data_IF_399175430113
#
_entry.id   IF_399175430113
#
_cell.length_a   1.000
_cell.length_b   1.000
_cell.length_c   1.000
_cell.angle_alpha   90.00
_cell.angle_beta   90.00
_cell.angle_gamma   90.00
#
_symmetry.space_group_name_H-M   'P 1'
#
loop_
_entity.id
_entity.type
_entity.pdbx_description
1 polymer ?
#
# COMPACT_ATOMS: atom_id res chain seq x y z
N UNK A 1 -21.74 -27.25 8.12
CA UNK A 1 -22.44 -26.82 6.88
C UNK A 1 -21.57 -26.78 5.49
N UNK A 2 -21.81 -27.38 4.37
CA UNK A 2 -20.67 -26.50 3.59
C UNK A 2 -20.69 -25.55 2.69
N UNK A 3 -18.72 -24.83 3.03
CA UNK A 3 -18.64 -23.90 2.06
C UNK A 3 -18.68 -23.76 0.49
N UNK A 4 -19.71 -23.32 0.16
CA UNK A 4 -19.78 -23.54 -1.56
C UNK A 4 -18.72 -21.92 -1.53
N UNK A 5 -17.63 -22.68 -2.86
CA UNK A 5 -17.01 -21.49 -3.43
C UNK A 5 -17.55 -21.14 -5.03
N UNK A 6 -17.48 -19.55 -5.49
CA UNK A 6 -17.86 -19.37 -6.47
C UNK A 6 -16.86 -18.31 -7.23
N UNK A 7 -16.39 -18.61 -8.13
CA UNK A 7 -14.94 -17.86 -8.84
C UNK A 7 -15.66 -16.94 -9.64
N UNK A 8 -14.80 -15.87 -9.26
CA UNK A 8 -14.96 -14.80 -10.27
C UNK A 8 -14.86 -14.73 -11.90
N UNK A 9 -15.83 -15.30 -12.61
CA UNK A 9 -15.32 -15.31 -14.23
C UNK A 9 -15.86 -14.29 -15.14
N UNK A 10 -14.75 -14.00 -15.92
CA UNK A 10 -14.87 -12.81 -17.06
C UNK A 10 -16.55 -12.44 -17.07
N UNK A 11 -16.75 -11.22 -16.78
CA UNK A 11 -18.70 -10.13 -16.73
C UNK A 11 -19.15 -10.86 -15.94
N UNK A 12 -18.80 -11.70 -15.11
CA UNK A 12 -19.64 -12.01 -13.87
C UNK A 12 -19.92 -11.36 -12.73
N UNK A 13 -20.93 -10.23 -13.48
CA UNK A 13 -21.32 -9.19 -12.15
C UNK A 13 -21.54 -9.71 -10.69
N UNK A 14 -22.60 -10.70 -10.51
CA UNK A 14 -23.01 -11.31 -9.19
C UNK A 14 -22.01 -11.32 -8.59
N UNK A 15 -20.83 -12.29 -8.88
CA UNK A 15 -19.68 -13.18 -8.21
C UNK A 15 -19.47 -11.52 -7.87
N UNK A 16 -18.62 -10.50 -8.66
CA UNK A 16 -17.91 -9.41 -8.31
C UNK A 16 -18.89 -8.63 -7.35
N UNK A 17 -19.91 -8.34 -7.44
CA UNK A 17 -21.16 -7.37 -6.34
C UNK A 17 -20.66 -8.33 -4.80
N UNK A 18 -20.85 -9.66 -5.01
CA UNK A 18 -20.64 -10.25 -3.49
C UNK A 18 -19.46 -9.89 -3.16
N UNK A 19 -18.11 -10.24 -3.75
CA UNK A 19 -16.67 -10.30 -3.64
C UNK A 19 -16.81 -8.56 -2.80
N UNK A 20 -17.38 -7.60 -3.58
CA UNK A 20 -17.13 -5.90 -3.14
C UNK A 20 -18.10 -5.76 -1.79
N UNK A 21 -19.03 -6.37 -1.78
CA UNK A 21 -20.21 -6.37 -0.60
C UNK A 21 -19.79 -7.02 0.86
N UNK A 22 -19.03 -8.22 0.58
CA UNK A 22 -18.84 -9.44 1.60
C UNK A 22 -17.82 -8.79 2.75
N UNK A 23 -17.36 -7.70 2.73
CA UNK A 23 -17.14 -6.62 3.81
C UNK A 23 -17.48 -5.95 4.51
N UNK A 24 -18.72 -5.43 4.16
CA UNK A 24 -20.11 -4.78 4.79
C UNK A 24 -20.36 -6.15 6.01
N UNK A 25 -20.36 -7.52 5.44
CA UNK A 25 -20.69 -8.43 6.60
C UNK A 25 -19.44 -8.44 7.83
N UNK A 26 -18.53 -8.52 6.99
CA UNK A 26 -16.64 -9.10 7.94
C UNK A 26 -16.58 -7.90 8.90
N UNK A 27 -16.66 -6.44 8.54
CA UNK A 27 -16.92 -5.21 9.34
C UNK A 27 -17.48 -4.62 9.73
N UNK A 28 -18.85 -5.49 10.32
CA UNK A 28 -20.22 -4.89 10.61
C UNK A 28 -19.64 -4.12 11.67
N UNK A 29 -20.23 -2.89 12.40
CA UNK A 29 -19.68 -2.48 13.47
C UNK A 29 -18.41 -1.86 13.93
N UNK A 30 -17.07 -2.26 12.93
CA UNK A 30 -15.84 -1.98 13.21
C UNK A 30 -15.29 -0.33 12.90
N UNK A 31 -15.34 0.63 13.81
CA UNK A 31 -14.86 1.67 13.74
C UNK A 31 -14.38 2.19 13.15
N UNK A 32 -12.77 1.63 12.82
CA UNK A 32 -11.75 1.67 12.32
C UNK A 32 -11.23 0.89 11.18
N UNK A 33 -12.36 0.55 10.42
CA UNK A 33 -12.91 0.14 9.19
C UNK A 33 -13.11 0.99 8.69
N UNK A 34 -12.69 1.36 7.16
CA UNK A 34 -12.91 2.49 6.14
C UNK A 34 -13.46 1.60 4.66
N UNK A 35 -13.98 1.36 4.16
CA UNK A 35 -14.46 0.53 3.00
C UNK A 35 -13.64 1.39 1.77
N UNK A 36 -13.07 0.59 0.84
CA UNK A 36 -12.60 1.40 -0.65
C UNK A 36 -13.59 1.61 -1.26
N UNK A 37 -13.15 2.41 -2.23
CA UNK A 37 -14.29 2.30 -3.07
C UNK A 37 -14.62 1.36 -4.17
N UNK A 38 -15.78 0.61 -4.37
CA UNK A 38 -16.24 -0.11 -5.23
C UNK A 38 -15.57 -0.28 -6.83
N UNK A 39 -15.13 1.15 -7.05
CA UNK A 39 -14.54 1.51 -8.53
C UNK A 39 -13.10 1.17 -8.41
N UNK A 40 -12.55 1.30 -7.32
CA UNK A 40 -10.80 1.05 -7.36
C UNK A 40 -11.07 -0.51 -7.02
N UNK A 41 -11.47 -1.01 -6.62
CA UNK A 41 -11.08 -2.54 -6.35
C UNK A 41 -11.93 -3.36 -7.66
N UNK A 42 -12.96 -3.05 -7.90
CA UNK A 42 -13.62 -3.26 -9.20
C UNK A 42 -12.76 -3.42 -10.15
N UNK A 43 -11.93 -1.89 -10.62
CA UNK A 43 -10.79 -1.40 -11.36
C UNK A 43 -9.20 -2.58 -11.49
N UNK A 44 -8.77 -2.95 -10.45
CA UNK A 44 -7.66 -3.62 -10.08
C UNK A 44 -8.33 -5.30 -10.41
N UNK A 45 -9.80 -5.18 -10.32
CA UNK A 45 -9.95 -7.32 -10.50
C UNK A 45 -9.98 -7.15 -11.70
N UNK A 46 -10.40 -6.17 -12.59
CA UNK A 46 -10.47 -5.99 -14.42
C UNK A 46 -9.26 -6.52 -15.29
N UNK A 47 -9.70 -7.76 -15.42
CA UNK A 47 -8.05 -7.95 -16.45
C UNK A 47 -7.93 -6.94 -17.70
N UNK A 48 -8.75 -5.90 -18.39
CA UNK A 48 -8.98 -5.25 -19.19
C UNK A 48 -8.38 -4.29 -18.81
N UNK A 49 -8.47 -3.73 -17.80
CA UNK A 49 -8.47 -2.00 -17.04
C UNK A 49 -6.96 -2.09 -16.19
N UNK A 50 -6.31 -2.86 -15.53
CA UNK A 50 -5.40 -3.42 -14.25
C UNK A 50 -4.33 -4.25 -15.49
N UNK A 51 -2.96 -2.77 -15.92
CA UNK A 51 -2.27 -3.55 -16.77
C UNK A 51 -1.18 -4.87 -15.83
N UNK A 52 -1.56 -4.89 -14.43
CA UNK A 52 -0.95 -5.66 -13.76
C UNK A 52 -1.37 -7.50 -14.70
N UNK A 53 -2.38 -7.63 -15.14
CA UNK A 53 -2.51 -8.47 -15.77
C UNK A 53 -2.17 -9.09 -17.09
N UNK A 54 -1.31 -7.56 -17.66
CA UNK A 54 -0.71 -7.60 -19.13
C UNK A 54 0.62 -8.86 -18.62
N UNK A 55 0.98 -9.02 -17.66
CA UNK A 55 2.29 -9.89 -17.11
C UNK A 55 1.72 -10.60 -15.72
N UNK A 56 0.50 -11.04 -15.26
CA UNK A 56 -0.37 -11.96 -14.69
C UNK A 56 -0.92 -12.58 -14.76
N UNK A 57 -1.49 -13.68 -14.15
CA UNK A 57 -2.03 -14.63 -14.18
C UNK A 57 -3.31 -14.12 -13.05
N UNK A 58 -4.30 -13.94 -12.86
CA UNK A 58 -5.12 -14.11 -11.67
C UNK A 58 -6.54 -14.78 -11.65
N UNK A 59 -6.93 -14.83 -10.56
CA UNK A 59 -8.92 -15.01 -10.57
C UNK A 59 -8.96 -14.55 -8.96
N UNK A 60 -10.33 -14.77 -8.30
CA UNK A 60 -10.72 -14.19 -7.18
C UNK A 60 -11.85 -15.18 -7.20
N UNK A 61 -12.66 -15.69 -5.41
CA UNK A 61 -13.60 -16.15 -5.25
C UNK A 61 -14.17 -15.54 -4.02
N UNK A 62 -15.59 -16.06 -4.01
CA UNK A 62 -16.42 -15.61 -2.92
C UNK A 62 -16.77 -17.30 -2.56
N UNK A 63 -16.24 -16.88 -1.79
CA UNK A 63 -17.15 -17.97 -0.14
C UNK A 63 -18.33 -18.10 0.36
N UNK A 64 -19.49 -18.73 0.46
CA UNK A 64 -21.00 -18.72 0.97
C UNK A 64 -20.90 -20.07 1.91
N UNK A 65 -21.94 -19.33 2.99
CA UNK A 65 -21.82 -20.09 4.08
C UNK A 65 -23.89 -19.91 4.30
N UNK A 66 -24.53 -20.93 3.96
CA UNK A 66 -25.78 -21.03 4.14
C UNK A 66 -26.27 -19.96 3.18
N UNK A 67 -26.19 -20.41 1.72
CA UNK A 67 -26.06 -18.84 0.66
C UNK A 67 -25.64 -17.43 0.95
N UNK A 68 -24.89 -17.51 1.76
CA UNK A 68 -24.83 -16.18 2.35
C UNK A 68 -23.26 -15.71 1.90
N UNK A 69 -22.44 -14.66 1.24
CA UNK A 69 -21.08 -14.46 1.18
C UNK A 69 -20.83 -14.21 2.45
N UNK A 70 -19.34 -15.39 3.07
CA UNK A 70 -18.79 -15.35 4.09
C UNK A 70 -17.32 -15.03 3.93
N UNK A 71 -16.89 -14.99 3.37
CA UNK A 71 -15.47 -14.41 2.87
C UNK A 71 -14.77 -14.44 1.04
N UNK A 72 -13.81 -13.60 1.00
CA UNK A 72 -13.40 -13.45 -0.57
C UNK A 72 -11.68 -13.97 -0.18
N UNK A 73 -11.28 -14.41 -1.79
CA UNK A 73 -9.41 -14.43 -1.58
C UNK A 73 -9.74 -14.16 -3.04
N UNK A 74 -7.83 -14.13 -3.28
CA UNK A 74 -7.73 -13.80 -4.58
C UNK A 74 -6.39 -14.93 -5.08
N UNK A 75 -6.13 -15.36 -5.77
CA UNK A 75 -4.98 -16.15 -5.70
C UNK A 75 -3.65 -15.51 -7.39
N UNK A 76 -3.24 -15.89 -7.51
CA UNK A 76 -2.21 -14.64 -8.99
C UNK A 76 -1.08 -15.43 -9.08
N UNK A 77 -0.63 -15.58 -9.94
CA UNK A 77 0.72 -15.80 -10.37
C UNK A 77 1.37 -13.82 -10.80
N UNK A 78 2.21 -13.86 -10.63
CA UNK A 78 2.85 -12.47 -10.97
C UNK A 78 4.22 -12.85 -11.55
N UNK A 79 4.26 -12.61 -13.14
CA UNK A 79 5.38 -12.90 -13.73
C UNK A 79 6.81 -12.55 -13.75
N UNK A 80 6.64 -11.49 -13.27
CA UNK A 80 7.48 -10.48 -12.94
C UNK A 80 8.43 -10.23 -11.36
N UNK A 81 7.25 -10.90 -10.36
CA UNK A 81 7.94 -11.48 -9.19
C UNK A 81 8.86 -12.93 -9.52
N UNK A 82 8.47 -13.51 -10.41
CA UNK A 82 9.24 -14.71 -10.51
C UNK A 82 10.23 -14.70 -11.32
N UNK A 83 10.27 -13.51 -12.40
CA UNK A 83 11.37 -12.78 -13.12
C UNK A 83 12.60 -12.53 -12.28
N UNK A 84 12.14 -11.64 -11.25
CA UNK A 84 13.15 -11.14 -10.08
C UNK A 84 13.74 -11.99 -9.37
N UNK A 85 12.90 -13.02 -8.74
CA UNK A 85 13.06 -13.93 -7.36
C UNK A 85 13.49 -15.23 -7.77
N UNK A 86 12.91 -15.62 -9.18
CA UNK A 86 12.82 -17.39 -9.32
C UNK A 86 12.60 -18.26 -8.09
N UNK A 87 11.91 -18.12 -7.32
CA UNK A 87 11.27 -18.62 -6.32
C UNK A 87 9.78 -19.94 -6.36
N UNK A 88 9.47 -19.82 -7.95
CA UNK A 88 8.18 -20.42 -7.74
C UNK A 88 6.91 -20.11 -6.68
N UNK A 89 6.93 -19.15 -6.51
CA UNK A 89 5.97 -18.28 -5.67
C UNK A 89 4.79 -18.20 -6.11
N UNK A 90 3.80 -18.26 -5.66
CA UNK A 90 2.03 -18.12 -6.21
C UNK A 90 1.91 -17.00 -5.03
N UNK A 91 1.06 -15.98 -5.36
CA UNK A 91 0.29 -15.24 -4.22
C UNK A 91 -1.05 -15.45 -4.50
N UNK A 92 -1.46 -15.04 -3.00
CA UNK A 92 -2.88 -14.55 -2.43
C UNK A 92 -2.82 -13.14 -1.73
N UNK A 93 -4.17 -13.03 -1.76
CA UNK A 93 -4.55 -12.00 -0.97
C UNK A 93 -5.93 -11.42 -1.30
N UNK A 94 -6.60 -10.36 -0.83
CA UNK A 94 -7.41 -9.66 -1.02
C UNK A 94 -8.55 -10.98 0.06
N UNK A 95 -7.99 -11.44 1.33
CA UNK A 95 -8.31 -12.58 2.27
C UNK A 95 -9.14 -11.91 3.24
N UNK A 96 -10.74 -11.55 3.09
CA UNK A 96 -10.93 -11.63 4.55
C UNK A 96 -12.53 -12.50 4.45
N UNK A 97 -12.53 -12.74 5.66
CA UNK A 97 -13.48 -14.02 6.22
C UNK A 97 -13.81 -13.73 7.06
N UNK A 98 -15.63 -14.05 7.54
CA UNK A 98 -16.16 -14.31 9.04
C UNK A 98 -14.92 -15.22 9.75
N UNK A 99 -15.34 -14.44 10.89
CA UNK A 99 -14.56 -16.03 12.02
C UNK A 99 -15.07 -16.92 12.36
N UNK A 100 -14.74 -17.60 10.76
CA UNK A 100 -15.00 -19.13 10.65
C UNK A 100 -14.02 -19.89 10.50
N UNK A 101 -13.29 -20.50 10.67
CA UNK A 101 -12.00 -21.56 10.06
C UNK A 101 -12.29 -22.59 9.09
N UNK A 102 -13.57 -22.67 8.88
CA UNK A 102 -13.91 -23.58 7.93
C UNK A 102 -14.07 -22.56 6.24
N UNK A 103 -14.39 -21.77 6.67
CA UNK A 103 -14.42 -20.06 5.50
C UNK A 103 -13.28 -19.94 4.99
N UNK A 104 -12.17 -20.29 6.07
CA UNK A 104 -10.92 -19.72 5.94
C UNK A 104 -9.81 -20.84 4.88
N UNK A 105 -10.24 -21.81 5.35
CA UNK A 105 -9.64 -23.17 5.12
C UNK A 105 -9.97 -23.80 3.43
N UNK A 106 -11.57 -23.41 3.52
CA UNK A 106 -11.84 -23.43 1.69
C UNK A 106 -11.38 -22.52 0.98
N UNK A 107 -11.02 -21.15 1.44
CA UNK A 107 -10.58 -20.24 0.57
C UNK A 107 -8.99 -20.06 0.24
N UNK A 108 -8.41 -20.69 1.25
CA UNK A 108 -6.84 -20.81 0.88
C UNK A 108 -6.36 -21.97 0.64
N UNK A 109 -7.48 -23.27 0.74
CA UNK A 109 -7.22 -24.58 0.06
C UNK A 109 -7.30 -24.32 -1.63
N UNK A 110 -8.38 -23.32 -1.76
CA UNK A 110 -9.00 -23.14 -3.53
C UNK A 110 -7.77 -22.39 -3.94
N UNK A 111 -7.30 -21.23 -3.27
CA UNK A 111 -6.00 -20.90 -3.82
C UNK A 111 -4.68 -21.86 -4.07
N UNK A 112 -4.70 -22.39 -3.20
CA UNK A 112 -3.20 -23.20 -3.00
C UNK A 112 -3.60 -24.23 -4.29
N UNK A 113 -4.89 -24.93 -4.55
CA UNK A 113 -4.80 -25.58 -5.70
C UNK A 113 -4.98 -25.10 -7.15
N UNK A 114 -5.45 -24.00 -7.22
CA UNK A 114 -5.26 -23.20 -7.92
C UNK A 114 -4.10 -22.57 -8.43
N UNK A 115 -2.94 -22.51 -7.86
CA UNK A 115 -1.54 -22.19 -7.72
C UNK A 115 -0.91 -23.11 -8.07
N UNK A 116 -1.23 -24.47 -7.59
CA UNK A 116 -0.47 -25.69 -8.12
C UNK A 116 -0.67 -26.49 -9.52
N UNK A 117 -1.85 -26.01 -9.71
CA UNK A 117 -1.78 -25.96 -11.26
C UNK A 117 -1.34 -25.18 -12.15
N UNK A 118 -0.74 -24.58 -11.56
CA UNK A 118 0.22 -23.84 -12.64
C UNK A 118 1.34 -23.61 -12.25
N UNK A 119 1.82 -24.48 -11.68
CA UNK A 119 3.35 -25.01 -11.42
C UNK A 119 4.24 -24.25 -10.39
N UNK A 120 3.52 -23.73 -9.38
CA UNK A 120 3.90 -23.28 -8.32
C UNK A 120 3.87 -23.85 -7.21
N UNK A 121 4.84 -23.79 -6.72
CA UNK A 121 5.59 -24.55 -5.37
C UNK A 121 5.13 -23.84 -3.89
N UNK A 122 5.28 -22.59 -3.86
CA UNK A 122 5.06 -22.08 -2.82
C UNK A 122 3.46 -21.15 -3.14
N UNK A 123 3.07 -20.91 -1.56
CA UNK A 123 1.86 -19.50 -1.49
C UNK A 123 2.15 -18.83 -0.58
N UNK A 124 2.59 -17.28 -0.95
CA UNK A 124 2.96 -16.06 -0.15
C UNK A 124 1.95 -15.15 -0.25
N UNK A 125 1.46 -14.26 0.87
CA UNK A 125 0.31 -13.52 1.08
C UNK A 125 0.03 -13.06 2.79
N UNK A 126 -0.78 -11.82 2.87
CA UNK A 126 -1.83 -11.46 1.48
C UNK A 126 -1.10 -10.34 0.91
N UNK A 127 -1.12 -10.26 -0.32
CA UNK A 127 -0.86 -9.73 -1.43
C UNK A 127 -1.90 -9.11 -2.12
N UNK A 128 -2.69 -8.15 -1.70
CA UNK A 128 -4.08 -7.47 -2.74
C UNK A 128 -3.97 -8.01 -4.15
N UNK A 129 -2.79 -7.61 -5.38
CA UNK A 129 -2.44 -8.39 -5.84
C UNK A 129 -1.25 -8.58 -5.99
N UNK A 130 -0.02 -7.58 -5.96
CA UNK A 130 1.39 -7.54 -5.80
C UNK A 130 1.89 -6.88 -4.61
N UNK A 131 3.12 -7.02 -4.11
CA UNK A 131 4.19 -5.88 -3.70
C UNK A 131 4.08 -4.67 -3.56
N UNK A 132 3.67 -3.86 -4.87
CA UNK A 132 3.23 -2.88 -5.16
C UNK A 132 1.94 -2.43 -4.69
N UNK A 133 1.43 -3.62 -4.20
CA UNK A 133 -0.50 -2.74 -3.49
C UNK A 133 -0.13 -2.84 -2.20
N UNK A 134 -1.86 -3.37 -1.39
CA UNK A 134 -1.89 -3.70 0.04
C UNK A 134 -1.19 -4.85 0.70
N UNK A 135 -0.18 -5.33 1.25
CA UNK A 135 0.50 -5.67 1.63
C UNK A 135 0.34 -6.26 3.24
N UNK A 136 0.11 -7.67 3.35
CA UNK A 136 0.17 -8.20 4.95
C UNK A 136 -1.34 -8.05 5.41
N UNK A 137 -1.73 -8.87 6.61
CA UNK A 137 -2.92 -9.33 6.92
C UNK A 137 -2.06 -8.58 8.24
N UNK A 138 -3.00 -7.47 8.79
CA UNK A 138 -2.64 -6.82 10.12
C UNK A 138 -3.13 -7.84 11.06
N UNK A 139 -2.03 -7.98 12.33
CA UNK A 139 -1.71 -8.39 13.44
C UNK A 139 -1.82 -8.09 14.20
N UNK A 140 -1.69 -6.83 14.73
CA UNK A 140 -1.06 -5.65 15.54
C UNK A 140 -1.59 -4.28 15.34
N UNK A 141 -2.58 -4.04 16.30
CA UNK A 141 -2.98 -2.12 16.03
C UNK A 141 -3.98 -2.20 15.96
N UNK A 142 -5.58 -2.94 15.69
CA UNK A 142 -6.71 -3.01 15.54
C UNK A 142 -7.60 -1.89 16.49
N UNK A 143 -6.70 -1.11 17.38
CA UNK A 143 -6.99 0.22 17.54
C UNK A 143 -6.95 1.80 16.82
N UNK A 144 -6.01 1.45 15.87
CA UNK A 144 -6.09 2.51 14.87
C UNK A 144 -7.18 2.19 13.31
N UNK A 145 -7.19 3.04 12.64
CA UNK A 145 -7.83 3.54 11.50
C UNK A 145 -7.46 2.98 10.39
N UNK A 146 -7.89 2.32 9.15
CA UNK A 146 -7.14 2.04 8.00
C UNK A 146 -6.94 3.06 7.09
N UNK A 147 -5.51 3.30 6.96
CA UNK A 147 -5.20 4.92 5.75
C UNK A 147 -5.13 4.24 4.43
N UNK A 148 -4.98 5.63 3.82
CA UNK A 148 -4.77 5.42 2.21
C UNK A 148 -3.98 4.17 2.03
N UNK A 149 -4.19 3.18 0.78
CA UNK A 149 -3.53 1.85 0.77
C UNK A 149 -2.93 0.96 1.50
N UNK A 150 -3.35 0.79 2.52
CA UNK A 150 -3.22 0.05 3.73
C UNK A 150 -3.85 -0.70 4.14
N UNK A 151 -3.96 -1.66 4.54
CA UNK A 151 -5.28 -3.14 4.44
C UNK A 151 -5.81 -3.01 5.87
N UNK A 152 -7.07 -3.45 6.03
CA UNK A 152 -7.52 -3.15 7.54
C UNK A 152 -7.73 -4.73 8.29
N UNK A 153 -7.64 -5.35 8.83
CA UNK A 153 -8.56 -6.85 9.16
C UNK A 153 -8.88 -7.15 10.54
N UNK A 154 -9.65 -7.81 10.87
CA UNK A 154 -10.21 -8.27 12.52
C UNK A 154 -9.85 -8.72 12.95
N UNK A 155 -8.99 -8.96 14.41
CA UNK A 155 -8.43 -9.79 15.36
C UNK A 155 -8.47 -11.26 14.42
N UNK A 156 -9.27 -12.02 14.24
CA UNK A 156 -9.16 -13.26 14.09
C UNK A 156 -8.61 -13.57 12.59
N UNK A 157 -8.36 -12.12 11.67
CA UNK A 157 -7.92 -13.06 10.38
C UNK A 157 -6.30 -13.56 10.09
N UNK A 158 -5.59 -13.11 10.91
CA UNK A 158 -4.20 -13.49 11.12
C UNK A 158 -4.50 -14.65 12.25
N UNK A 159 -5.21 -14.79 12.67
CA UNK A 159 -5.53 -16.95 13.46
C UNK A 159 -5.80 -17.63 12.74
N UNK A 160 -6.89 -17.25 12.08
CA UNK A 160 -6.92 -18.22 10.84
C UNK A 160 -6.15 -18.55 9.64
N UNK A 161 -5.01 -17.36 9.22
CA UNK A 161 -4.79 -18.08 8.56
C UNK A 161 -3.35 -19.16 8.54
N UNK A 162 -2.82 -18.67 10.17
CA UNK A 162 -2.09 -19.39 10.66
C UNK A 162 -2.67 -21.35 11.45
N UNK A 163 -3.97 -21.07 10.94
CA UNK A 163 -4.89 -22.06 11.30
C UNK A 163 -5.00 -23.10 10.02
N UNK A 164 -4.90 -22.71 9.49
CA UNK A 164 -4.78 -22.95 8.04
C UNK A 164 -3.20 -23.65 7.45
N UNK A 165 -2.40 -23.52 8.36
CA UNK A 165 -0.88 -23.66 8.63
C UNK A 165 0.11 -23.07 7.06
N UNK A 166 -0.49 -21.52 7.41
CA UNK A 166 0.56 -21.22 6.85
C UNK A 166 1.63 -20.09 8.01
N UNK A 167 2.68 -19.97 7.74
CA UNK A 167 3.71 -19.46 8.37
C UNK A 167 4.17 -18.01 8.45
N UNK A 168 4.49 -17.30 9.55
CA UNK A 168 5.00 -15.66 8.96
C UNK A 168 6.92 -15.80 8.30
N UNK A 169 6.40 -14.98 7.63
CA UNK A 169 7.81 -15.04 6.69
C UNK A 169 8.15 -13.52 6.94
N UNK A 170 7.35 -12.36 7.06
CA UNK A 170 8.13 -10.81 6.91
C UNK A 170 6.73 -10.18 7.67
N UNK A 171 6.93 -9.37 9.10
CA UNK A 171 6.10 -8.13 9.52
C UNK A 171 7.02 -7.12 8.96
N UNK A 172 6.31 -5.99 8.65
CA UNK A 172 6.30 -4.69 8.23
C UNK A 172 5.38 -3.60 8.98
N UNK A 173 6.12 -2.92 9.33
CA UNK A 173 5.50 -1.85 10.87
C UNK A 173 4.92 -0.89 10.07
N UNK A 174 3.91 -0.17 10.71
CA UNK A 174 3.51 1.41 9.96
C UNK A 174 3.69 2.05 11.62
N UNK A 175 4.27 3.16 11.03
CA UNK A 175 4.01 4.56 12.30
C UNK A 175 2.94 4.58 11.99
N UNK A 176 3.09 5.44 13.46
CA UNK A 176 2.04 7.19 13.01
C UNK A 176 3.01 8.03 13.50
N UNK A 177 2.82 9.04 13.11
CA UNK A 177 3.73 10.67 13.05
C UNK A 177 2.56 11.56 13.24
N UNK A 178 2.76 12.79 14.26
CA UNK A 178 2.54 13.51 14.70
C UNK A 178 3.26 15.09 13.87
N UNK A 179 2.97 15.52 13.63
CA UNK A 179 2.86 16.90 12.88
C UNK A 179 3.58 17.88 14.14
N UNK A 180 4.65 17.93 13.68
CA UNK A 180 5.12 19.23 14.70
C UNK A 180 6.25 19.68 14.98
N UNK A 181 7.13 20.02 16.01
CA UNK A 181 8.33 20.09 16.15
C UNK A 181 9.05 19.30 15.86
N UNK A 182 10.15 20.05 14.77
CA UNK A 182 11.19 18.89 14.66
C UNK A 182 12.33 18.99 15.55
N UNK A 183 12.78 17.41 15.74
CA UNK A 183 14.19 17.54 16.79
C UNK A 183 15.22 18.16 15.95
N UNK A 184 16.20 18.60 16.85
CA UNK A 184 17.03 19.99 16.81
C UNK A 184 17.94 19.11 15.95
N UNK A 185 18.47 17.80 16.18
CA UNK A 185 19.47 17.12 15.22
C UNK A 185 18.95 16.98 13.43
N UNK A 186 17.64 16.64 13.41
CA UNK A 186 17.51 16.68 11.96
C UNK A 186 17.03 18.19 11.73
N UNK A 187 16.63 19.13 12.52
CA UNK A 187 16.93 20.55 11.82
C UNK A 187 18.09 20.70 11.32
N UNK A 188 19.38 20.75 11.83
CA UNK A 188 20.33 20.45 11.70
C UNK A 188 21.17 20.28 10.40
N UNK A 189 20.40 19.11 10.78
CA UNK A 189 21.04 17.93 9.13
C UNK A 189 20.21 18.69 7.72
N UNK A 190 18.86 19.28 7.81
CA UNK A 190 18.37 19.88 6.96
C UNK A 190 18.65 21.36 6.44
N UNK A 191 19.34 21.82 7.47
CA UNK A 191 19.87 23.52 7.01
C UNK A 191 21.41 22.88 6.37
N UNK A 192 22.27 22.32 7.18
CA UNK A 192 23.41 21.59 5.95
C UNK A 192 23.21 21.39 4.91
N UNK A 193 21.79 20.45 4.36
CA UNK A 193 22.12 19.88 2.58
C UNK A 193 21.74 21.00 2.29
N UNK A 194 20.50 22.04 2.94
CA UNK A 194 20.21 23.06 2.03
C UNK A 194 20.83 24.35 2.03
N UNK A 195 22.16 24.09 2.07
CA UNK A 195 23.12 25.44 2.25
C UNK A 195 24.52 24.92 0.91
N UNK A 196 23.86 23.77 0.53
CA UNK A 196 24.70 23.22 -0.05
C UNK A 196 24.56 23.84 -1.62
N UNK A 197 25.80 24.61 -2.42
CA UNK A 197 25.31 25.08 -3.66
C UNK A 197 24.42 24.50 -5.03
N UNK A 198 25.14 22.87 -4.73
CA UNK A 198 24.65 21.63 -5.23
C UNK A 198 23.28 21.62 -5.25
N UNK A 199 22.51 21.70 -4.52
CA UNK A 199 21.72 20.72 -4.10
C UNK A 199 20.79 21.98 -4.32
N UNK A 200 19.84 21.37 -5.21
CA UNK A 200 18.47 22.13 -5.24
C UNK A 200 16.99 21.19 -5.13
N UNK A 201 15.89 21.73 -5.05
CA UNK A 201 14.92 21.06 -4.29
C UNK A 201 13.34 21.42 -4.43
N UNK A 202 12.41 21.25 -5.50
CA UNK A 202 11.18 21.84 -5.95
C UNK A 202 10.07 20.41 -5.79
N UNK A 203 9.13 20.96 -5.36
CA UNK A 203 7.85 19.93 -5.67
C UNK A 203 7.48 19.82 -6.94
N UNK A 204 6.41 18.40 -6.84
CA UNK A 204 5.98 18.21 -7.71
C UNK A 204 5.26 19.12 -8.74
N UNK A 205 5.15 19.03 -9.76
CA UNK A 205 4.48 19.87 -10.88
C UNK A 205 3.32 18.89 -11.76
N UNK A 206 1.76 19.62 -11.31
CA UNK A 206 1.34 19.21 -11.79
C UNK A 206 0.51 19.03 -13.48
N UNK A 207 1.24 20.37 -13.81
CA UNK A 207 1.45 20.57 -15.27
C UNK A 207 1.85 19.04 -15.78
N UNK A 208 3.46 18.72 -15.15
CA UNK A 208 4.12 17.85 -16.14
C UNK A 208 3.94 16.36 -15.60
N UNK A 209 3.21 16.32 -14.68
CA UNK A 209 2.91 14.85 -13.62
C UNK A 209 3.63 14.04 -14.09
N UNK A 210 3.31 13.19 -15.58
CA UNK A 210 4.08 12.11 -15.83
C UNK A 210 5.43 11.85 -15.59
N UNK A 211 6.14 13.29 -16.31
CA UNK A 211 7.74 13.61 -16.27
C UNK A 211 8.26 13.65 -14.64
N UNK A 212 7.17 13.82 -13.59
CA UNK A 212 7.83 13.87 -12.08
C UNK A 212 7.97 12.14 -11.55
N UNK A 213 6.49 11.55 -12.16
CA UNK A 213 6.51 10.39 -11.48
C UNK A 213 7.42 9.31 -12.13
N UNK A 214 7.78 9.60 -13.58
CA UNK A 214 9.01 8.86 -14.13
C UNK A 214 10.27 9.22 -13.09
N UNK A 215 10.54 10.62 -12.58
CA UNK A 215 11.80 10.80 -12.05
C UNK A 215 11.59 10.19 -10.44
N UNK A 216 10.80 10.31 -9.91
CA UNK A 216 9.66 9.26 -8.59
C UNK A 216 10.16 7.59 -8.54
N UNK A 217 9.65 7.56 -9.81
CA UNK A 217 9.75 5.79 -10.06
C UNK A 217 11.39 5.32 -10.36
N UNK A 218 11.94 6.30 -11.14
CA UNK A 218 13.48 6.14 -11.67
C UNK A 218 14.33 5.68 -10.19
N UNK A 219 13.73 7.11 -9.18
CA UNK A 219 14.67 7.02 -7.96
C UNK A 219 14.39 5.81 -6.96
N UNK A 220 13.56 5.63 -7.19
CA UNK A 220 12.64 4.66 -6.53
C UNK A 220 13.12 2.95 -6.79
N UNK A 221 13.10 2.77 -7.77
CA UNK A 221 13.45 1.59 -8.20
C UNK A 221 14.93 1.19 -8.05
N UNK A 222 15.78 2.62 -8.13
CA UNK A 222 16.87 2.27 -7.85
C UNK A 222 17.39 1.95 -5.97
N UNK A 223 16.47 3.15 -6.08
CA UNK A 223 16.45 3.09 -3.85
C UNK A 223 16.08 1.71 -3.22
N UNK A 224 15.14 0.62 -3.86
CA UNK A 224 14.86 -0.39 -3.53
C UNK A 224 14.62 -1.67 -4.11
N UNK A 225 15.62 -1.41 -4.90
CA UNK A 225 15.95 -2.60 -5.60
C UNK A 225 16.71 -4.09 -5.12
N UNK A 226 16.72 -3.91 -3.44
CA UNK A 226 17.81 -4.44 -3.04
C UNK A 226 16.66 -4.84 -1.88
N UNK A 227 15.86 -4.40 -1.42
CA UNK A 227 14.16 -4.23 -0.35
C UNK A 227 13.97 -6.13 -0.67
N UNK A 228 13.32 -6.87 0.65
CA UNK A 228 12.66 -7.46 0.34
C UNK A 228 11.56 -7.40 -0.65
N UNK A 229 10.87 -8.50 -1.10
CA UNK A 229 10.13 -8.79 -2.19
C UNK A 229 9.93 -7.46 -3.21
N UNK A 230 11.32 -7.02 -3.46
CA UNK A 230 10.86 -5.77 -4.48
C UNK A 230 10.86 -6.39 -5.84
N UNK A 231 9.34 -5.66 -6.53
CA UNK A 231 9.32 -5.44 -8.12
C UNK A 231 9.20 -4.52 -8.77
N UNK A 232 9.75 -4.43 -9.84
CA UNK A 232 9.58 -2.75 -10.20
C UNK A 232 8.12 -2.80 -11.08
N UNK A 233 7.86 -1.65 -11.31
CA UNK A 233 6.49 -1.58 -12.15
C UNK A 233 6.78 -0.91 -13.11
N UNK A 234 6.06 -1.86 -13.97
CA UNK A 234 6.46 -1.89 -15.30
C UNK A 234 5.78 -0.10 -15.90
N UNK A 235 5.81 0.51 -16.98
CA UNK A 235 5.92 1.92 -17.59
C UNK A 235 4.08 1.80 -17.73
N UNK A 236 3.63 1.20 -17.77
CA UNK A 236 2.24 0.80 -17.96
C UNK A 236 1.51 1.12 -16.32
N UNK A 237 1.88 0.24 -15.37
CA UNK A 237 1.33 0.11 -14.18
C UNK A 237 1.54 1.88 -13.65
N UNK A 238 2.85 2.09 -13.78
CA UNK A 238 3.02 3.61 -13.53
C UNK A 238 2.52 4.39 -14.16
N UNK A 239 1.99 4.95 -15.12
CA UNK A 239 0.97 5.86 -16.18
C UNK A 239 -0.45 5.50 -15.61
N UNK A 240 -0.76 3.81 -15.22
CA UNK A 240 -2.12 3.81 -14.41
C UNK A 240 -2.37 4.23 -13.25
N UNK A 241 -1.44 4.64 -12.30
CA UNK A 241 -0.94 4.60 -11.17
C UNK A 241 -0.68 6.10 -10.80
N UNK A 242 -0.34 6.43 -11.58
CA UNK A 242 -0.10 8.53 -12.31
C UNK A 242 -1.77 9.03 -12.10
N UNK A 243 -2.72 8.29 -13.69
CA UNK A 243 -3.90 8.64 -13.63
C UNK A 243 -4.71 8.73 -12.14
N UNK A 244 -4.74 7.44 -11.46
CA UNK A 244 -5.01 7.02 -10.20
C UNK A 244 -5.12 7.73 -8.89
N UNK A 245 -3.69 8.82 -8.75
CA UNK A 245 -3.49 9.45 -8.11
C UNK A 245 -3.82 10.82 -8.04
N UNK A 246 -3.98 10.92 -9.41
CA UNK A 246 -3.67 12.45 -9.93
C UNK A 246 -4.73 13.35 -9.72
N UNK A 247 -6.15 12.85 -8.90
CA UNK A 247 -7.17 13.51 -8.15
C UNK A 247 -6.67 14.04 -6.69
N UNK A 248 -5.69 13.46 -5.88
CA UNK A 248 -5.50 13.65 -4.55
C UNK A 248 -4.28 14.02 -4.34
N UNK A 249 -3.05 14.19 -5.66
CA UNK A 249 -1.94 14.79 -5.55
C UNK A 249 -1.62 15.88 -4.77
N UNK A 250 -1.07 16.25 -3.81
CA UNK A 250 -0.74 17.42 -3.23
C UNK A 250 0.30 18.20 -3.59
N UNK A 251 0.72 19.30 -4.57
CA UNK A 251 2.48 19.42 -4.59
C UNK A 251 3.45 19.44 -3.79
N UNK A 252 3.12 20.25 -2.80
CA UNK A 252 3.42 20.51 -1.35
C UNK A 252 4.35 19.15 -0.50
N UNK A 253 3.44 17.87 -0.88
CA UNK A 253 3.47 16.62 -0.15
C UNK A 253 4.63 15.80 -1.40
N UNK A 254 4.98 16.20 -2.35
CA UNK A 254 5.84 15.54 -3.56
C UNK A 254 7.17 15.95 -3.92
N UNK A 255 8.11 16.12 -3.23
CA UNK A 255 9.34 16.50 -2.97
C UNK A 255 10.96 15.63 -3.81
N UNK A 256 11.16 16.45 -5.35
CA UNK A 256 12.05 16.31 -5.73
C UNK A 256 13.39 16.92 -5.50
N UNK A 257 14.75 16.10 -4.97
CA UNK A 257 16.21 16.37 -4.71
C UNK A 257 16.84 15.86 -5.89
N UNK A 258 17.80 17.37 -6.41
CA UNK A 258 19.17 17.23 -7.35
C UNK A 258 20.05 17.40 -6.52
N UNK A 259 20.70 16.94 -7.25
CA UNK A 259 22.40 17.10 -6.98
C UNK A 259 23.43 17.34 -8.13
N UNK A 260 23.54 18.02 -8.19
CA UNK A 260 24.71 18.93 -9.81
C UNK A 260 23.82 18.79 -10.94
N UNK A 261 22.18 18.83 -10.92
CA UNK A 261 21.37 18.70 -11.52
C UNK A 261 20.61 17.23 -11.75
N UNK A 262 21.10 16.56 -11.42
CA UNK A 262 20.53 15.11 -11.23
C UNK A 262 19.71 14.57 -10.22
N UNK A 263 18.41 14.23 -10.12
CA UNK A 263 17.76 13.28 -9.45
C UNK A 263 18.31 12.67 -8.48
N UNK A 264 18.94 13.26 -6.98
CA UNK A 264 18.92 12.58 -6.17
C UNK A 264 18.55 11.70 -4.84
N UNK A 265 17.31 12.19 -5.10
CA UNK A 265 16.21 11.66 -3.49
C UNK A 265 14.88 12.06 -4.13
N UNK A 266 14.10 11.92 -3.35
CA UNK A 266 12.56 12.46 -3.32
C UNK A 266 11.59 11.25 -2.83
N UNK A 267 10.63 12.53 -1.90
CA UNK A 267 9.55 12.13 -1.16
C UNK A 267 8.73 12.42 -1.74
N UNK A 268 7.24 11.43 -1.34
CA UNK A 268 5.76 11.26 -2.28
C UNK A 268 5.34 10.92 -0.93
N UNK A 269 4.31 12.22 -0.38
CA UNK A 269 3.31 11.89 0.42
C UNK A 269 1.94 11.94 -0.17
N UNK A 270 0.93 11.48 0.13
CA UNK A 270 -0.54 11.04 -0.41
C UNK A 270 -1.31 11.96 0.95
N UNK A 271 -2.77 12.79 0.51
CA UNK A 271 -3.77 12.65 1.84
C UNK A 271 -4.39 11.22 2.07
N UNK A 272 -4.80 11.42 3.17
CA UNK A 272 -5.21 10.28 3.66
C UNK A 272 -6.87 9.96 2.92
N UNK A 273 -7.38 9.68 2.04
CA UNK A 273 -8.58 9.67 1.35
C UNK A 273 -9.49 8.94 2.70
N UNK A 274 -9.32 7.89 3.41
CA UNK A 274 -9.92 7.32 4.10
C UNK A 274 -10.94 8.53 5.46
N UNK A 275 -10.40 9.36 5.92
CA UNK A 275 -10.16 10.54 6.46
C UNK A 275 -11.66 11.63 5.32
N UNK A 276 -11.81 11.32 4.05
CA UNK A 276 -12.79 11.89 3.79
C UNK A 276 -14.13 11.02 2.89
N UNK A 277 -13.66 9.84 2.91
CA UNK A 277 -14.89 8.59 2.28
C UNK A 277 -15.60 8.05 3.14
N UNK A 278 -15.38 8.05 4.46
CA UNK A 278 -16.06 7.21 5.77
C UNK A 278 -17.50 7.07 5.42
N UNK A 279 -18.12 7.81 4.87
CA UNK A 279 -20.03 7.78 4.75
C UNK A 279 -19.83 8.13 3.29
N UNK A 280 -18.95 7.30 2.91
CA UNK A 280 -19.62 6.94 0.85
C UNK A 280 -19.63 5.15 0.61
N UNK A 281 -19.37 4.14 1.58
CA UNK A 281 -20.37 2.91 1.51
C UNK A 281 -19.61 2.52 0.32
N UNK A 282 -18.27 2.66 -0.52
CA UNK A 282 -17.89 2.30 -1.54
C UNK A 282 -18.74 3.38 -2.87
N UNK A 283 -19.30 3.98 -2.44
CA UNK A 283 -19.74 4.54 -3.70
C UNK A 283 -19.14 6.03 -4.11
N UNK A 284 -18.31 6.08 -5.09
CA UNK A 284 -18.25 7.49 -5.58
C UNK A 284 -18.98 8.39 -6.73
N UNK A 285 -19.91 7.57 -7.34
CA UNK A 285 -20.31 8.03 -8.59
C UNK A 285 -22.04 8.18 -8.33
N UNK A 286 -22.83 8.94 -8.95
CA UNK A 286 -21.99 10.54 -9.45
C UNK A 286 -22.16 11.47 -8.38
N UNK A 287 -22.34 11.78 -7.37
CA UNK A 287 -22.11 12.82 -6.98
C UNK A 287 -21.28 12.86 -5.52
N UNK A 288 -20.41 11.54 -5.08
CA UNK A 288 -19.49 11.46 -4.28
C UNK A 288 -18.17 12.08 -4.75
N UNK A 289 -18.23 12.51 -6.07
CA UNK A 289 -17.29 12.76 -6.67
C UNK A 289 -16.93 14.54 -6.70
N UNK A 290 -17.93 14.86 -6.64
CA UNK A 290 -18.14 16.23 -6.20
C UNK A 290 -17.87 16.52 -4.53
N UNK A 291 -18.56 15.86 -3.51
CA UNK A 291 -18.37 15.70 -2.46
C UNK A 291 -16.81 15.78 -2.25
N UNK A 292 -16.31 14.37 -2.86
CA UNK A 292 -14.72 14.57 -2.56
C UNK A 292 -13.98 15.82 -2.56
N UNK A 293 -14.01 16.24 -4.25
CA UNK A 293 -13.53 17.22 -4.27
C UNK A 293 -13.41 18.49 -3.58
N UNK A 294 -14.85 18.67 -3.31
CA UNK A 294 -14.84 19.83 -2.26
C UNK A 294 -14.38 19.21 -0.89
N UNK A 295 -14.17 18.17 -0.56
CA UNK A 295 -13.43 17.85 0.72
C UNK A 295 -12.01 17.65 0.55
N UNK A 296 -11.95 17.78 -0.50
CA UNK A 296 -10.31 17.90 -0.69
C UNK A 296 -9.66 19.07 -1.00
N UNK A 297 -11.06 20.30 -1.49
CA UNK A 297 -9.80 21.48 -1.51
C UNK A 297 -10.68 22.60 -0.72
N UNK A 298 -11.70 22.56 -0.04
CA UNK A 298 -11.85 23.18 0.74
C UNK A 298 -11.64 22.99 2.43
N UNK A 299 -12.18 21.49 2.71
CA UNK A 299 -12.33 20.99 3.65
C UNK A 299 -10.66 20.63 4.44
N UNK A 300 -9.56 20.44 3.29
CA UNK A 300 -8.46 19.29 3.50
C UNK A 300 -8.87 18.15 4.12
N UNK A 301 -7.27 17.43 4.05
CA UNK A 301 -7.09 16.60 5.02
C UNK A 301 -6.54 16.18 6.39
N UNK A 302 -7.02 16.03 7.57
CA UNK A 302 -6.49 16.07 8.61
C UNK A 302 -5.44 15.39 8.43
N UNK A 303 -5.04 13.90 7.95
CA UNK A 303 -3.34 13.29 7.92
C UNK A 303 -3.11 12.54 6.55
N UNK A 304 -1.89 12.44 6.11
CA UNK A 304 -1.60 11.81 4.87
C UNK A 304 -1.18 10.75 5.33
N UNK A 305 -0.13 9.73 4.19
CA UNK A 305 0.80 8.73 4.16
C UNK A 305 1.64 9.38 3.19
N UNK A 306 3.18 9.10 3.90
CA UNK A 306 4.18 8.49 3.50
C UNK A 306 4.29 7.46 2.58
N UNK A 307 4.40 7.74 1.37
CA UNK A 307 4.14 6.10 0.47
C UNK A 307 5.56 6.11 -0.09
N UNK A 308 6.41 7.06 -0.57
CA UNK A 308 7.58 6.70 -1.34
C UNK A 308 8.40 7.70 -0.03
N UNK A 309 9.56 7.69 0.23
CA UNK A 309 10.81 8.36 0.40
C UNK A 309 11.99 7.76 -0.36
N UNK A 310 12.98 8.14 -1.42
CA UNK A 310 13.60 7.08 -1.84
C UNK A 310 15.35 8.08 -1.90
N UNK A 311 16.64 7.87 -1.72
CA UNK A 311 17.56 8.40 -2.32
C UNK A 311 18.20 7.37 -2.79
N UNK A 312 19.29 7.03 -4.11
CA UNK A 312 19.96 7.03 -4.93
C UNK A 312 20.67 6.19 -4.43
N UNK A 313 21.21 4.84 -4.71
CA UNK A 313 22.64 4.41 -4.08
C UNK A 313 23.78 4.90 -3.96
N UNK A 314 24.01 5.98 -5.33
CA UNK A 314 24.74 6.78 -5.73
C UNK A 314 25.12 7.81 -4.29
N UNK A 315 24.15 7.99 -3.68
CA UNK A 315 24.02 9.18 -2.96
C UNK A 315 24.31 8.59 -1.38
N UNK A 316 23.51 8.03 -0.95
CA UNK A 316 23.28 7.18 0.32
C UNK A 316 24.59 6.89 0.76
N UNK A 317 26.19 6.55 0.76
CA UNK A 317 27.11 6.06 1.42
C UNK A 317 27.64 7.34 1.37
N UNK A 318 27.59 8.59 0.60
CA UNK A 318 28.56 9.72 0.92
C UNK A 318 28.77 10.80 2.01
N UNK A 319 29.41 10.10 2.52
CA UNK A 319 29.32 11.14 4.28
C UNK A 319 28.65 12.77 4.18
N UNK A 320 29.35 13.51 3.07
CA UNK A 320 28.91 14.75 2.51
C UNK A 320 27.04 14.80 2.94
N UNK A 321 26.59 13.89 2.11
CA UNK A 321 24.95 13.64 2.11
C UNK A 321 24.52 12.57 3.05
N UNK A 322 24.97 12.42 3.85
CA UNK A 322 24.69 11.67 5.03
C UNK A 322 23.18 12.08 6.25
N UNK A 323 22.93 13.20 5.58
CA UNK A 323 22.06 14.65 6.27
C UNK A 323 20.55 14.15 5.37
N UNK A 324 20.52 13.58 4.25
CA UNK A 324 19.67 13.52 3.02
C UNK A 324 18.28 13.19 3.71
N UNK A 325 18.20 12.12 4.33
CA UNK A 325 17.05 11.73 4.95
C UNK A 325 16.46 12.18 5.84
N UNK A 326 16.82 13.02 6.46
CA UNK A 326 16.47 14.17 7.79
C UNK A 326 16.24 15.44 6.76
N UNK A 327 16.70 15.68 5.66
CA UNK A 327 16.18 16.93 4.78
C UNK A 327 14.74 16.28 4.63
N UNK A 328 14.81 15.15 3.85
CA UNK A 328 13.41 15.02 3.50
C UNK A 328 12.50 14.78 4.15
N UNK A 329 12.61 14.18 5.57
CA UNK A 329 11.70 14.22 6.73
C UNK A 329 11.19 15.46 7.19
N UNK A 330 12.06 16.69 7.22
CA UNK A 330 11.82 18.05 7.83
C UNK A 330 11.26 18.71 6.72
N UNK A 331 11.39 18.13 5.67
CA UNK A 331 10.40 18.92 4.30
C UNK A 331 8.78 18.29 3.97
N UNK A 332 9.04 17.45 4.37
CA UNK A 332 7.32 16.44 4.55
C UNK A 332 6.97 16.76 6.04
N UNK A 333 7.64 17.06 7.28
CA UNK A 333 6.71 17.55 8.21
C UNK A 333 6.37 19.09 7.92
N UNK A 334 7.29 20.40 7.37
CA UNK A 334 7.02 21.23 6.95
C UNK A 334 5.88 21.32 6.09
N UNK A 335 5.68 20.90 4.92
CA UNK A 335 4.85 19.93 3.99
C UNK A 335 3.45 19.72 4.59
N UNK A 336 3.65 18.71 5.53
CA UNK A 336 2.08 18.32 5.91
C UNK A 336 1.63 19.53 6.93
N UNK A 337 2.38 20.36 7.76
CA UNK A 337 2.18 22.05 8.49
C UNK A 337 1.72 22.59 7.89
N UNK A 338 1.84 22.79 6.57
CA UNK A 338 1.48 24.15 5.72
C UNK A 338 0.08 23.97 5.40
N UNK A 339 -0.17 22.49 4.89
CA UNK A 339 -1.41 21.76 4.26
C UNK A 339 -2.22 22.01 5.65
N UNK A 340 -1.88 22.26 6.91
CA UNK A 340 -2.92 22.14 8.34
C UNK A 340 -3.02 20.63 8.51
N UNK A 341 -2.35 19.40 8.01
CA UNK A 341 -2.61 18.23 8.62
C UNK A 341 -2.09 18.24 10.17
N UNK A 342 -2.77 17.03 10.72
CA UNK A 342 -2.19 16.81 12.27
C UNK A 342 -0.87 15.77 12.20
N UNK A 343 -1.15 14.63 11.08
CA UNK A 343 -0.15 13.51 11.39
C UNK A 343 -0.35 12.61 10.32
N UNK A 344 0.48 11.60 10.51
CA UNK A 344 -0.07 10.93 8.93
C UNK A 344 0.76 9.59 9.51
N UNK A 345 0.40 8.48 8.70
CA UNK A 345 0.99 7.09 8.54
C UNK A 345 2.23 6.75 7.81
N UNK A 346 3.54 6.41 8.56
CA UNK A 346 4.89 6.01 7.65
C UNK A 346 4.52 4.43 7.28
N UNK A 347 4.98 4.06 6.41
CA UNK A 347 5.01 2.96 5.96
C UNK A 347 4.74 2.47 4.72
N UNK A 348 4.82 1.03 4.38
CA UNK A 348 5.57 -0.58 5.26
C UNK A 348 6.71 0.20 4.93
N UNK A 349 7.71 -0.21 6.58
CA UNK A 349 9.00 -0.34 6.93
C UNK A 349 9.05 -2.06 7.28
N UNK A 350 10.24 -2.50 6.72
CA UNK A 350 10.50 -4.31 7.08
C UNK A 350 10.64 -4.33 8.59
N UNK A 351 10.57 -5.08 8.81
CA UNK A 351 10.90 -5.56 10.43
C UNK A 351 12.33 -5.18 10.81
N UNK A 352 12.66 -5.44 9.62
CA UNK A 352 14.67 -5.48 9.77
C UNK A 352 15.66 -4.20 9.15
N UNK A 353 14.81 -3.18 8.88
CA UNK A 353 15.45 -2.20 7.99
C UNK A 353 15.76 -1.06 9.53
N UNK A 354 16.75 -1.49 9.92
CA UNK A 354 17.22 -0.57 11.36
C UNK A 354 17.19 0.55 10.88
N UNK A 355 18.11 1.14 9.79
CA UNK A 355 17.83 2.35 9.01
C UNK A 355 16.52 3.63 9.04
N UNK A 356 15.84 2.94 8.48
CA UNK A 356 15.08 3.66 8.07
C UNK A 356 13.75 3.54 9.72
N UNK A 357 13.84 2.66 10.10
CA UNK A 357 13.04 2.26 11.28
C UNK A 357 13.89 3.32 12.37
N UNK A 358 15.32 3.74 12.53
CA UNK A 358 15.73 4.59 13.38
C UNK A 358 15.69 5.79 12.92
N UNK A 359 15.46 6.19 11.38
CA UNK A 359 14.76 7.31 11.01
C UNK A 359 13.46 8.21 11.33
N UNK A 360 12.91 7.15 11.38
CA UNK A 360 11.23 7.63 12.04
C UNK A 360 11.21 7.42 13.67
N UNK A 361 11.85 6.75 14.13
CA UNK A 361 11.89 7.39 15.17
C UNK A 361 12.64 8.48 15.94
N UNK A 362 13.82 8.75 15.42
CA UNK A 362 14.31 9.80 15.59
C UNK A 362 13.31 11.21 15.13
N UNK A 363 12.89 10.96 14.18
CA UNK A 363 11.16 12.10 14.03
C UNK A 363 10.51 11.78 15.41
N UNK A 364 10.07 10.88 16.33
CA UNK A 364 9.29 11.21 17.26
C UNK A 364 8.03 9.76 16.43
N UNK A 365 8.00 9.12 15.58
CA UNK A 365 7.28 8.45 15.08
C UNK A 365 7.06 7.15 15.84
N UNK A 366 6.25 6.27 15.70
CA UNK A 366 5.43 5.14 16.73
C UNK A 366 5.07 4.16 16.33
N UNK A 367 5.71 3.14 16.21
CA UNK A 367 4.48 1.59 15.78
C UNK A 367 2.95 2.04 16.03
N UNK A 368 2.24 2.02 15.42
CA UNK A 368 1.17 1.56 15.66
C UNK A 368 0.25 1.09 14.99
N UNK A 369 0.68 0.01 14.00
CA UNK A 369 0.22 -1.71 13.10
C UNK A 369 1.50 -2.17 12.83
N UNK A 370 1.61 -3.86 12.89
CA UNK A 370 1.98 -4.60 12.26
C UNK A 370 1.21 -5.47 11.23
N UNK A 371 1.85 -5.30 10.14
CA UNK A 371 1.29 -6.48 9.13
C UNK A 371 1.92 -7.26 8.55
N UNK A 372 1.62 -8.71 8.79
CA UNK A 372 2.84 -9.82 8.65
C UNK A 372 2.09 -10.59 7.45
N UNK A 373 2.95 -10.90 6.15
CA UNK A 373 2.81 -11.79 5.25
C UNK A 373 3.36 -13.49 5.94
N UNK A 374 2.37 -14.16 5.31
CA UNK A 374 2.71 -15.49 5.64
C UNK A 374 3.20 -16.24 3.95
N UNK A 375 3.47 -17.59 4.35
CA UNK A 375 3.57 -18.29 3.48
C UNK A 375 3.43 -20.39 3.97
N UNK A 376 3.30 -20.73 2.96
CA UNK A 376 3.23 -22.28 3.03
C UNK A 376 3.63 -23.00 1.68
N UNK A 377 4.38 -24.41 1.86
CA UNK A 377 5.06 -24.88 0.61
C UNK A 377 3.66 -25.74 0.22
N UNK A 378 3.52 -25.67 -1.29
CA UNK A 378 2.31 -26.20 -2.16
C UNK A 378 2.85 -27.99 -2.47
#
# INVERSE_FOLDING_TARGET
MAIELRELKNGDRKVLKDFLNVVDTIYEGEPNYIRPLDLDIADRLDKKKNPFFEHAEGTAWVAYKDGRPAGRITAQVDHEHLRCHRDDTGLFGFLDTIDDPETAEALLAEAAAWLRARGMKRMRGPYSLSINEEVGCLVEGFGASAVLMMPYHRPHQGRLIEQAGLEKVKDFYSWRYEVGDVPARAQRAHAEILAMPEVHTRCGDPKNLLRDIRILMDVFNDAWSDNWGFVPMTEKELIKWAKDVRLILMPELTKLTFIDGEPAAVSLGLPDLNDLIRDFHGKLLPAGVFKLLWRLRVRGPKSGRLVVLGIRKKWRHVRRYAGLSAFLYVEMNRAAHLLGMKGGELGWTLEDNAAINAGIRLMGGRICKTYRVYERAL
#
